data_IF_719854889565
#
_entry.id   IF_719854889565
#
_cell.length_a   1.000
_cell.length_b   1.000
_cell.length_c   1.000
_cell.angle_alpha   90.00
_cell.angle_beta   90.00
_cell.angle_gamma   90.00
#
_symmetry.space_group_name_H-M   'P 1'
#
loop_
_entity.id
_entity.type
_entity.pdbx_description
1 polymer ?
#
# COMPACT_ATOMS: atom_id res chain seq x y z
N UNK A 1 -1.44 17.61 18.06
CA UNK A 1 -1.98 17.52 16.88
C UNK A 1 -3.81 17.10 16.92
N UNK A 2 -4.51 17.99 16.64
CA UNK A 2 -5.93 17.88 16.02
C UNK A 2 -5.60 16.68 15.38
N UNK A 3 -6.24 15.69 15.75
CA UNK A 3 -7.09 14.47 14.82
C UNK A 3 -7.54 14.77 13.64
N UNK A 4 -7.55 14.63 12.64
CA UNK A 4 -7.63 14.93 11.45
C UNK A 4 -9.31 14.12 11.46
N UNK A 5 -10.08 14.34 10.71
CA UNK A 5 -12.00 13.76 10.70
C UNK A 5 -11.61 12.91 9.74
N UNK A 6 -11.87 11.89 9.96
CA UNK A 6 -11.87 10.23 8.82
C UNK A 6 -13.19 10.18 8.85
N UNK A 7 -13.58 10.82 7.78
CA UNK A 7 -15.10 10.44 6.78
C UNK A 7 -15.52 9.30 6.57
N UNK A 8 -14.30 8.53 5.36
CA UNK A 8 -14.11 7.48 4.72
C UNK A 8 -14.43 6.11 5.26
N UNK A 9 -15.33 5.36 5.37
CA UNK A 9 -15.33 4.06 5.93
C UNK A 9 -15.23 2.96 5.12
N UNK A 10 -14.34 1.94 5.41
CA UNK A 10 -13.85 0.50 5.28
C UNK A 10 -15.41 -0.11 4.48
N UNK A 11 -16.01 0.61 3.58
CA UNK A 11 -16.90 -0.77 3.13
C UNK A 11 -16.34 -0.74 1.82
N UNK A 12 -17.71 -1.83 1.18
CA UNK A 12 -16.92 -2.69 -0.35
C UNK A 12 -17.10 -1.42 -1.35
N UNK A 13 -18.44 -0.73 -1.21
CA UNK A 13 -18.18 0.58 -1.96
C UNK A 13 -17.20 1.47 -2.16
N UNK A 14 -17.11 2.04 -0.71
CA UNK A 14 -15.61 3.00 -0.53
C UNK A 14 -14.18 2.09 -1.49
N UNK A 15 -14.58 0.79 -0.91
CA UNK A 15 -13.30 0.10 -2.26
C UNK A 15 -13.33 -0.04 -3.34
N UNK A 16 -14.67 -0.06 -4.00
CA UNK A 16 -15.27 0.06 -5.28
C UNK A 16 -14.67 1.54 -5.73
N UNK A 17 -14.77 2.62 -5.20
CA UNK A 17 -14.70 3.94 -5.36
C UNK A 17 -12.92 4.60 -5.56
N UNK A 18 -12.94 3.79 -4.81
CA UNK A 18 -10.94 4.14 -4.37
C UNK A 18 -10.06 3.08 -5.71
N UNK A 19 -10.99 2.09 -6.28
CA UNK A 19 -9.93 1.46 -7.36
C UNK A 19 -9.93 2.42 -8.23
N UNK A 20 -8.68 2.63 -8.24
CA UNK A 20 -7.92 3.15 -9.54
C UNK A 20 -7.65 2.80 -10.34
N UNK A 21 -7.63 1.45 -10.84
CA UNK A 21 -7.08 0.43 -11.94
C UNK A 21 -8.59 -0.15 -12.80
N UNK A 22 -8.84 -0.28 -14.18
CA UNK A 22 -9.90 -0.75 -14.54
C UNK A 22 -9.34 -2.34 -14.26
N UNK A 23 -8.98 -2.52 -14.29
CA UNK A 23 -8.12 -4.30 -14.81
C UNK A 23 -6.91 -4.75 -14.03
N UNK A 24 -6.56 -6.13 -13.44
CA UNK A 24 -5.71 -6.81 -13.05
C UNK A 24 -4.34 -6.28 -13.74
N UNK A 25 -4.81 -6.32 -15.28
CA UNK A 25 -3.50 -6.48 -16.47
C UNK A 25 -3.16 -4.72 -16.08
N UNK A 26 -3.38 -3.98 -15.65
CA UNK A 26 -2.75 -2.56 -15.86
C UNK A 26 -1.97 -2.32 -14.30
N UNK A 27 -2.78 -2.99 -13.29
CA UNK A 27 -2.09 -2.96 -12.15
C UNK A 27 -0.64 -3.44 -12.20
N UNK A 28 -0.95 -4.78 -13.05
CA UNK A 28 0.57 -5.47 -13.22
C UNK A 28 1.72 -4.81 -13.91
N UNK A 29 1.46 -4.03 -14.95
CA UNK A 29 2.22 -2.75 -15.71
C UNK A 29 2.50 -2.00 -14.79
N UNK A 30 1.95 -1.43 -14.19
CA UNK A 30 2.15 0.03 -13.17
C UNK A 30 3.10 -0.88 -11.78
N UNK A 31 2.73 -1.65 -11.26
CA UNK A 31 3.92 -2.44 -10.42
C UNK A 31 5.22 -2.75 -11.05
N UNK A 32 5.32 -3.05 -12.05
CA UNK A 32 6.03 -3.26 -12.95
C UNK A 32 7.04 -2.17 -13.30
N UNK A 33 6.91 -1.25 -13.22
CA UNK A 33 7.04 0.30 -13.82
C UNK A 33 7.59 0.93 -12.16
N UNK A 34 6.63 0.57 -11.38
CA UNK A 34 7.48 0.71 -9.73
C UNK A 34 8.04 0.10 -9.31
N UNK A 35 8.87 -1.22 -9.67
CA UNK A 35 9.56 -2.22 -9.44
C UNK A 35 11.20 -1.21 -10.21
N UNK A 36 10.83 -0.75 -11.44
CA UNK A 36 11.99 -0.93 -12.11
C UNK A 36 12.76 0.85 -11.63
N UNK A 37 11.67 1.79 -11.21
CA UNK A 37 11.48 2.84 -10.56
C UNK A 37 12.15 2.89 -9.32
N UNK A 38 11.66 2.32 -8.64
CA UNK A 38 12.37 1.60 -7.23
C UNK A 38 14.37 0.91 -7.23
N UNK A 39 14.27 0.11 -8.72
CA UNK A 39 15.45 -0.35 -8.91
C UNK A 39 16.30 1.00 -9.02
N UNK A 40 16.17 1.96 -9.61
CA UNK A 40 17.12 2.90 -10.68
C UNK A 40 17.04 4.11 -9.35
N UNK A 41 15.98 4.17 -8.24
CA UNK A 41 15.73 5.70 -7.23
C UNK A 41 16.61 5.33 -6.08
N UNK A 42 17.08 3.75 -5.63
CA UNK A 42 17.08 3.51 -4.45
C UNK A 42 18.36 2.09 -4.24
N UNK A 43 19.60 3.26 -3.83
CA UNK A 43 21.05 2.73 -4.36
C UNK A 43 21.47 1.27 -3.74
N UNK A 44 20.40 1.76 -2.34
CA UNK A 44 20.47 0.94 -1.61
C UNK A 44 20.12 -0.39 -1.22
N UNK A 45 20.35 -1.91 -1.56
CA UNK A 45 19.84 -3.30 -1.88
C UNK A 45 19.17 -3.59 -0.94
N UNK A 46 19.36 -3.80 0.09
CA UNK A 46 18.60 -3.74 1.47
C UNK A 46 17.01 -3.34 1.58
N UNK A 47 16.72 -2.39 1.33
CA UNK A 47 15.51 -0.91 1.24
C UNK A 47 15.16 -1.37 0.04
N UNK A 48 15.80 -1.62 -1.11
CA UNK A 48 15.12 -1.76 -2.18
C UNK A 48 14.37 -3.21 -2.46
N UNK A 49 15.10 -4.27 -2.15
CA UNK A 49 14.49 -5.63 -1.73
C UNK A 49 13.50 -5.69 -0.74
N UNK A 50 13.18 -5.13 0.15
CA UNK A 50 12.12 -4.98 1.23
C UNK A 50 11.10 -3.91 0.98
N UNK A 51 10.83 -2.76 -0.11
CA UNK A 51 9.97 -2.36 -0.36
C UNK A 51 9.62 -2.92 -1.61
N UNK A 52 10.15 -3.84 -2.26
CA UNK A 52 10.13 -4.72 -3.65
C UNK A 52 8.71 -5.85 -2.87
N UNK A 53 9.30 -6.53 -2.15
CA UNK A 53 8.04 -7.13 -1.55
C UNK A 53 7.56 -6.63 -0.46
N UNK A 54 6.97 -5.50 -0.33
CA UNK A 54 6.13 -4.55 0.38
C UNK A 54 5.03 -4.35 -0.68
N UNK A 55 5.63 -4.28 -1.98
CA UNK A 55 4.49 -3.92 -2.72
C UNK A 55 4.12 -4.92 -3.54
N UNK A 56 4.81 -6.04 -3.24
CA UNK A 56 4.34 -7.99 -3.95
C UNK A 56 3.36 -8.09 -2.89
N UNK A 57 3.25 -7.96 -1.56
CA UNK A 57 2.43 -8.17 -0.57
C UNK A 57 1.45 -7.12 -0.86
N UNK A 58 1.53 -6.12 -1.01
CA UNK A 58 0.06 -5.32 -1.54
C UNK A 58 -0.84 -5.66 -3.19
N UNK A 59 0.39 -5.79 -3.90
CA UNK A 59 -0.15 -6.26 -5.17
C UNK A 59 -1.14 -7.50 -5.21
N UNK A 60 -0.82 -8.87 -4.18
CA UNK A 60 -1.75 -9.67 -4.11
C UNK A 60 -3.21 -9.39 -3.42
N UNK A 61 -2.92 -8.76 -2.24
CA UNK A 61 -4.42 -8.37 -1.79
C UNK A 61 -5.59 -7.07 -2.66
N UNK A 62 -4.41 -6.56 -3.65
CA UNK A 62 -4.99 -5.36 -4.38
C UNK A 62 -5.80 -6.33 -5.53
N UNK A 63 -5.57 -7.48 -5.65
CA UNK A 63 -6.32 -8.36 -6.76
C UNK A 63 -7.71 -8.58 -6.66
N UNK A 64 -8.57 -7.94 -5.56
CA UNK A 64 -9.68 -8.33 -4.76
C UNK A 64 -10.34 -7.51 -5.04
N UNK A 65 -9.63 -6.32 -4.78
CA UNK A 65 -10.32 -4.46 -5.93
C UNK A 65 -8.99 -4.13 -6.07
N UNK A 66 -9.15 -4.06 -7.47
CA UNK A 66 -8.19 -3.40 -8.60
C UNK A 66 -7.54 -1.94 -8.27
N UNK A 67 -6.15 -2.31 -7.66
CA UNK A 67 -5.14 -1.00 -6.65
C UNK A 67 -5.97 -0.57 -5.05
N UNK A 68 -6.64 -1.62 -4.87
CA UNK A 68 -6.70 -1.46 -3.26
C UNK A 68 -6.73 -2.61 -1.88
N UNK A 69 -5.52 -2.07 -1.43
CA UNK A 69 -5.47 -2.94 -0.32
C UNK A 69 -5.76 -2.46 0.97
N UNK A 70 -6.34 -2.89 1.95
CA UNK A 70 -7.10 -2.54 3.34
C UNK A 70 -6.08 -3.42 4.70
N UNK A 71 -5.08 -3.90 4.05
CA UNK A 71 -4.21 -4.48 4.83
C UNK A 71 -3.28 -3.87 5.71
N UNK A 72 -3.63 -4.08 7.17
CA UNK A 72 -2.62 -3.26 8.46
C UNK A 72 -1.34 -3.33 8.18
N UNK A 73 -0.80 -2.19 8.50
CA UNK A 73 0.68 -2.19 8.94
C UNK A 73 1.67 -3.45 10.05
N UNK A 74 0.35 -4.03 10.95
CA UNK A 74 0.80 -4.97 11.77
C UNK A 74 1.17 -6.01 11.31
N UNK A 75 -0.25 -6.74 10.11
CA UNK A 75 -0.24 -7.73 9.30
C UNK A 75 0.63 -7.84 8.13
N UNK A 76 1.00 -6.97 8.23
CA UNK A 76 2.73 -6.31 7.24
C UNK A 76 3.69 -7.23 7.73
N UNK A 77 4.11 -6.24 9.02
CA UNK A 77 5.01 -6.59 9.80
C UNK A 77 5.13 -7.66 9.66
N UNK A 78 4.50 -8.99 10.29
CA UNK A 78 4.33 -9.90 10.39
C UNK A 78 4.59 -10.59 9.21
N UNK A 79 4.01 -10.76 7.92
CA UNK A 79 4.35 -11.19 6.83
C UNK A 79 5.48 -11.01 6.62
N UNK A 80 6.42 -9.89 6.81
CA UNK A 80 7.55 -9.45 6.55
C UNK A 80 8.76 -9.82 7.24
N UNK A 81 7.88 -10.33 8.61
CA UNK A 81 9.03 -10.26 9.54
C UNK A 81 9.91 -9.27 10.26
N UNK A 82 9.25 -8.36 9.92
CA UNK A 82 10.30 -7.05 10.46
C UNK A 82 9.57 -6.13 11.44
N UNK A 83 9.89 -5.07 12.04
CA UNK A 83 9.30 -4.41 13.11
C UNK A 83 7.99 -3.27 12.25
N UNK A 84 7.01 -3.15 12.96
CA UNK A 84 5.88 -2.18 12.71
C UNK A 84 6.66 -0.78 12.08
N UNK A 85 7.83 -0.32 13.04
CA UNK A 85 8.62 1.09 12.86
C UNK A 85 9.11 0.59 11.30
N UNK A 86 9.70 -0.23 11.11
CA UNK A 86 9.91 -0.45 9.83
C UNK A 86 9.22 -0.20 8.29
N UNK A 87 7.75 -1.39 8.76
CA UNK A 87 6.73 -1.09 8.13
C UNK A 87 5.85 0.38 7.46
N UNK A 88 6.27 1.10 8.44
CA UNK A 88 6.29 2.46 8.65
C UNK A 88 6.83 3.28 7.92
N UNK A 89 8.33 3.08 8.22
CA UNK A 89 9.23 4.13 7.27
C UNK A 89 9.20 3.59 5.74
N UNK A 90 8.79 2.26 5.52
CA UNK A 90 8.73 1.86 4.15
C UNK A 90 7.81 2.53 3.43
N UNK A 91 6.28 2.11 4.08
CA UNK A 91 5.34 2.67 3.20
C UNK A 91 5.52 4.68 3.48
N UNK A 92 6.01 5.53 4.29
CA UNK A 92 6.15 6.50 3.84
C UNK A 92 7.24 6.96 2.45
N UNK A 93 7.69 6.28 2.35
CA UNK A 93 9.03 5.87 1.29
C UNK A 93 8.38 5.70 0.12
N UNK A 94 7.10 4.78 -0.32
CA UNK A 94 6.53 4.78 -1.70
C UNK A 94 5.34 5.59 -1.35
N UNK A 95 4.94 6.40 -0.31
CA UNK A 95 4.06 7.79 -0.63
C UNK A 95 5.06 8.67 -1.15
N UNK A 96 6.21 9.04 -0.59
CA UNK A 96 6.76 9.79 -0.65
C UNK A 96 7.35 9.58 -2.37
N UNK A 97 7.57 8.71 -3.15
CA UNK A 97 7.91 8.32 -4.49
C UNK A 97 6.27 7.90 -5.56
N UNK A 98 5.21 8.79 -4.82
CA UNK A 98 3.83 8.61 -5.32
C UNK A 98 3.57 7.47 -5.86
N UNK A 99 4.02 6.40 -5.59
CA UNK A 99 3.37 5.46 -6.07
C UNK A 99 2.31 4.28 -5.34
N UNK A 100 2.31 4.95 -3.62
CA UNK A 100 0.94 4.54 -3.32
C UNK A 100 0.03 6.22 -2.22
N UNK A 101 -1.02 5.70 -2.52
CA UNK A 101 -1.47 6.59 -1.58
C UNK A 101 -2.15 5.73 -0.37
N UNK A 102 -2.05 6.45 0.86
CA UNK A 102 -2.72 6.24 2.14
C UNK A 102 -3.90 6.91 2.37
N UNK A 103 -4.31 5.87 2.38
CA UNK A 103 -6.21 6.94 2.87
C UNK A 103 -6.82 6.66 4.05
N UNK A 104 -6.71 6.92 5.33
CA UNK A 104 -7.62 6.67 6.54
C UNK A 104 -8.83 6.33 6.65
N UNK A 105 -9.33 5.58 7.05
CA UNK A 105 -10.79 4.60 7.30
C UNK A 105 -10.57 4.65 8.68
N UNK A 106 -12.19 4.70 8.67
CA UNK A 106 -12.50 3.72 9.92
C UNK A 106 -13.40 2.67 10.02
N UNK A 107 -13.13 1.56 11.05
CA UNK A 107 -14.00 0.33 10.73
C UNK A 107 -15.14 0.61 10.93
N UNK A 108 -16.00 -0.34 10.31
CA UNK A 108 -17.65 0.02 10.66
C UNK A 108 -18.01 -0.83 11.98
N UNK A 109 -17.04 -1.23 12.66
CA UNK A 109 -17.17 -2.06 13.85
C UNK A 109 -17.14 -0.49 15.17
N UNK A 110 -15.83 0.78 14.55
CA UNK A 110 -15.90 1.48 15.45
C UNK A 110 -16.64 2.69 14.76
N UNK A 111 -17.66 2.96 14.15
CA UNK A 111 -19.12 3.27 13.88
C UNK A 111 -19.96 3.47 14.83
#
# INVERSE_FOLDING_TARGET
MEKKRIDVIATKESFHNLSSFKDVEELNKTIRTYRDTIRMSIKRTDVQSKLITLLEILKRHSCKYAGVSFLCKNRIAKKMEVSYKTVQRLMKKLVDLEMIKQVAMKRTKDM
#
